data_IF_249303982574
#
_entry.id   IF_249303982574
#
_cell.length_a   1.000
_cell.length_b   1.000
_cell.length_c   1.000
_cell.angle_alpha   90.00
_cell.angle_beta   90.00
_cell.angle_gamma   90.00
#
_symmetry.space_group_name_H-M   'P 1'
#
loop_
_entity.id
_entity.type
_entity.pdbx_description
1 polymer ?
#
# COMPACT_ATOMS: atom_id res chain seq x y z
N UNK A 1 4.47 -12.74 2.93
CA UNK A 1 3.28 -11.94 2.35
C UNK A 1 2.83 -12.74 0.69
N UNK A 2 1.33 -12.56 1.07
CA UNK A 2 0.43 -13.72 0.47
C UNK A 2 1.13 -13.03 -1.01
N UNK A 3 1.32 -12.09 -1.94
CA UNK A 3 1.17 -11.37 -2.86
C UNK A 3 3.02 -11.61 -2.90
N UNK A 4 3.51 -11.50 -3.89
CA UNK A 4 5.09 -11.17 -4.90
C UNK A 4 4.38 -10.29 -5.90
N UNK A 5 3.35 -9.91 -6.27
CA UNK A 5 3.23 -8.96 -6.72
C UNK A 5 2.87 -7.67 -6.94
N UNK A 6 3.24 -6.33 -6.37
CA UNK A 6 2.86 -5.14 -6.44
C UNK A 6 0.99 -4.81 -6.75
N UNK A 7 1.36 -4.50 -8.08
CA UNK A 7 0.12 -4.75 -8.67
C UNK A 7 -0.95 -5.58 -8.59
N UNK A 8 -1.03 -6.75 -8.19
CA UNK A 8 -1.67 -7.60 -7.85
C UNK A 8 -2.16 -7.28 -6.42
N UNK A 9 -1.47 -6.45 -5.74
CA UNK A 9 -1.80 -6.21 -4.45
C UNK A 9 -2.64 -4.52 -4.57
N UNK A 10 -2.26 -3.81 -5.47
CA UNK A 10 -2.63 -2.70 -5.54
C UNK A 10 -4.23 -2.74 -6.19
N UNK A 11 -4.24 -3.28 -7.14
CA UNK A 11 -5.68 -3.48 -7.61
C UNK A 11 -6.70 -4.59 -6.80
N UNK A 12 -6.38 -5.56 -6.41
CA UNK A 12 -6.97 -6.85 -5.67
C UNK A 12 -7.78 -6.35 -3.99
N UNK A 13 -6.35 -5.30 -3.08
CA UNK A 13 -6.58 -4.71 -2.61
C UNK A 13 -7.02 -3.28 -2.27
N UNK A 14 -6.31 -2.37 -2.76
CA UNK A 14 -6.74 -0.96 -2.66
C UNK A 14 -7.65 -0.37 -3.20
N UNK A 15 -7.75 -0.62 -4.58
CA UNK A 15 -8.46 -0.28 -5.96
C UNK A 15 -10.22 -0.80 -5.27
N UNK A 16 -10.13 -2.24 -5.41
CA UNK A 16 -11.16 -3.05 -4.72
C UNK A 16 -11.73 -2.32 -3.63
N UNK A 17 -10.80 -1.77 -2.86
CA UNK A 17 -11.63 -1.29 -1.29
C UNK A 17 -11.72 0.14 -1.48
N UNK A 18 -11.75 1.21 -2.63
CA UNK A 18 -12.03 2.58 -2.64
C UNK A 18 -13.17 2.86 -3.51
N UNK A 19 -12.93 1.25 -4.99
CA UNK A 19 -13.97 1.87 -6.40
C UNK A 19 -15.13 2.29 -5.82
N UNK A 20 -15.60 3.41 -6.78
CA UNK A 20 -17.53 3.97 -6.94
C UNK A 20 -17.96 2.52 -7.66
N UNK A 21 -17.12 2.37 -8.58
CA UNK A 21 -18.15 1.42 -9.89
C UNK A 21 -17.19 0.03 -10.03
N UNK A 22 -17.94 -0.69 -10.83
CA UNK A 22 -17.80 -2.29 -10.96
C UNK A 22 -16.20 -2.08 -12.07
N UNK A 23 -15.52 -2.58 -11.67
CA UNK A 23 -14.47 -3.30 -12.48
C UNK A 23 -13.78 -4.74 -12.71
N UNK A 24 -13.21 -5.06 -13.63
CA UNK A 24 -12.50 -6.35 -13.95
C UNK A 24 -11.03 -6.19 -14.20
N UNK A 25 -10.30 -7.34 -12.99
CA UNK A 25 -9.24 -7.54 -13.12
C UNK A 25 -8.79 -9.19 -13.15
N UNK A 26 -7.88 -9.78 -14.17
CA UNK A 26 -7.62 -11.29 -14.27
C UNK A 26 -8.79 -12.25 -14.06
N UNK A 27 -9.95 -11.81 -14.93
CA UNK A 27 -11.07 -12.53 -14.98
C UNK A 27 -12.03 -12.46 -13.66
N UNK A 28 -11.86 -11.90 -12.37
CA UNK A 28 -12.38 -11.38 -11.14
C UNK A 28 -13.09 -10.20 -11.37
N UNK A 29 -14.43 -9.79 -10.89
CA UNK A 29 -15.28 -9.05 -10.89
C UNK A 29 -15.37 -8.22 -9.40
N UNK A 30 -14.87 -7.02 -9.13
CA UNK A 30 -14.81 -6.21 -7.93
C UNK A 30 -16.02 -5.29 -7.84
N UNK A 31 -16.36 -5.22 -6.75
CA UNK A 31 -17.80 -4.50 -6.92
C UNK A 31 -17.95 -3.46 -5.49
N UNK A 32 -18.34 -2.05 -5.86
CA UNK A 32 -17.84 -1.03 -4.77
C UNK A 32 -18.73 -1.82 -3.25
N UNK A 33 -17.80 -1.88 -2.55
CA UNK A 33 -18.29 -2.02 -1.22
C UNK A 33 -18.64 -0.83 -0.26
N UNK A 34 -19.26 -0.92 0.91
CA UNK A 34 -19.41 -0.05 1.94
C UNK A 34 -18.17 0.36 2.34
N UNK A 35 -17.61 1.68 3.04
CA UNK A 35 -16.48 1.89 3.40
C UNK A 35 -16.28 2.62 4.69
N UNK A 36 -15.76 1.60 5.85
CA UNK A 36 -15.46 2.36 7.40
C UNK A 36 -14.16 2.79 7.05
N UNK A 37 -13.86 4.00 7.31
CA UNK A 37 -12.49 4.81 8.03
C UNK A 37 -12.17 4.95 9.16
N UNK A 38 -11.61 3.84 9.86
CA UNK A 38 -11.19 4.15 10.90
C UNK A 38 -10.75 5.51 11.75
N UNK A 39 -11.23 5.76 12.94
CA UNK A 39 -10.32 7.38 13.63
C UNK A 39 -8.75 7.08 13.43
N UNK A 40 -8.30 5.44 14.05
CA UNK A 40 -6.93 4.59 14.19
C UNK A 40 -6.43 4.87 12.59
N UNK A 41 -6.64 5.23 11.52
CA UNK A 41 -6.30 5.87 10.57
C UNK A 41 -5.34 6.83 10.93
N UNK A 42 -5.10 7.37 11.84
CA UNK A 42 -3.89 8.78 11.81
C UNK A 42 -2.59 8.21 12.83
N UNK A 43 -2.84 6.63 13.47
CA UNK A 43 -1.47 6.73 13.96
C UNK A 43 -0.08 6.68 13.86
N UNK A 44 0.41 6.91 14.09
CA UNK A 44 1.88 6.87 13.66
C UNK A 44 2.45 5.35 13.88
N UNK A 45 3.81 5.26 13.16
CA UNK A 45 4.56 4.26 13.52
C UNK A 45 5.66 4.23 13.28
N UNK A 46 6.71 3.11 14.05
CA UNK A 46 8.31 3.42 14.00
C UNK A 46 8.84 2.39 13.11
N UNK A 47 9.44 2.38 12.41
CA UNK A 47 10.49 1.17 11.74
C UNK A 47 11.88 2.06 12.29
N UNK A 48 11.94 0.85 13.01
CA UNK A 48 13.38 0.63 13.51
C UNK A 48 14.39 0.01 12.50
N UNK A 49 15.58 0.29 13.09
CA UNK A 49 16.91 -1.13 12.51
C UNK A 49 17.41 -2.14 13.14
N UNK A 50 17.69 -2.69 12.22
CA UNK A 50 18.17 -4.21 12.53
C UNK A 50 16.76 -5.23 12.18
N UNK A 51 15.45 -4.61 12.02
CA UNK A 51 14.53 -5.38 11.01
C UNK A 51 14.24 -5.89 9.58
N UNK A 52 13.86 -5.14 8.40
CA UNK A 52 14.25 -5.51 7.23
C UNK A 52 13.06 -6.46 7.15
N UNK A 53 12.66 -6.81 8.32
CA UNK A 53 11.23 -8.01 7.75
C UNK A 53 10.09 -7.86 6.74
N UNK A 54 9.72 -6.53 6.60
CA UNK A 54 8.63 -5.95 5.72
C UNK A 54 9.04 -6.18 4.72
N UNK A 55 10.39 -6.16 4.11
CA UNK A 55 11.31 -6.13 2.80
C UNK A 55 11.52 -7.01 2.03
N UNK A 56 10.18 -8.49 1.87
CA UNK A 56 10.91 -9.66 1.33
C UNK A 56 10.58 -9.52 -0.58
N UNK A 57 11.11 -10.21 -1.05
CA UNK A 57 11.24 -9.83 -2.68
C UNK A 57 9.91 -10.15 -3.37
N UNK A 58 9.62 -8.76 -3.92
CA UNK A 58 8.33 -8.67 -4.38
C UNK A 58 8.51 -7.41 -5.23
N UNK A 59 7.36 -7.06 -6.48
CA UNK A 59 7.54 -6.04 -7.43
C UNK A 59 7.88 -4.89 -6.96
N UNK A 60 8.32 -4.10 -7.19
CA UNK A 60 8.55 -2.63 -6.98
C UNK A 60 8.07 -2.12 -8.22
N UNK A 61 6.79 -1.15 -7.80
CA UNK A 61 5.89 -0.37 -9.15
C UNK A 61 5.66 1.27 -8.84
N UNK A 62 5.71 1.34 -10.19
CA UNK A 62 6.07 3.01 -10.33
C UNK A 62 5.18 3.36 -11.08
N UNK A 63 4.50 4.30 -11.06
CA UNK A 63 3.99 4.94 -12.35
C UNK A 63 5.09 5.68 -13.27
N UNK A 64 4.42 6.11 -14.72
CA UNK A 64 5.58 6.56 -15.77
C UNK A 64 6.48 7.35 -15.54
N UNK A 65 5.70 8.60 -14.33
CA UNK A 65 6.07 9.80 -14.41
C UNK A 65 7.44 10.07 -12.61
N UNK A 66 6.65 8.75 -11.71
CA UNK A 66 7.53 8.58 -10.86
C UNK A 66 8.87 8.99 -10.49
N UNK A 67 9.67 9.61 -9.30
CA UNK A 67 10.99 9.51 -9.19
C UNK A 67 11.86 8.30 -9.35
N UNK A 68 12.13 7.28 -10.05
CA UNK A 68 13.22 6.25 -10.14
C UNK A 68 14.60 6.19 -10.20
N UNK A 69 15.40 6.00 -9.07
CA UNK A 69 16.62 5.60 -9.42
C UNK A 69 16.92 4.42 -10.30
N UNK A 70 16.12 3.75 -10.22
CA UNK A 70 15.94 1.91 -11.11
C UNK A 70 16.06 2.12 -12.36
N UNK A 71 17.06 1.27 -13.19
CA UNK A 71 16.35 0.83 -14.17
C UNK A 71 14.80 -0.53 -13.91
N UNK A 72 14.05 0.26 -14.67
CA UNK A 72 12.55 -0.57 -14.07
C UNK A 72 12.55 -0.70 -15.92
N UNK A 73 11.33 -1.85 -15.77
CA UNK A 73 10.89 -2.23 -17.25
C UNK A 73 9.40 -1.84 -17.39
N UNK A 74 9.32 -1.27 -18.21
CA UNK A 74 7.91 -1.35 -18.36
C UNK A 74 6.67 -2.68 -18.69
N UNK A 75 5.83 -2.52 -18.09
CA UNK A 75 5.32 -3.87 -17.60
C UNK A 75 3.59 -3.13 -18.31
N UNK A 76 2.69 -3.88 -18.92
CA UNK A 76 1.49 -3.60 -19.50
C UNK A 76 0.41 -3.87 -18.17
N UNK A 77 -0.81 -4.08 -17.71
CA UNK A 77 -1.50 -4.35 -16.59
C UNK A 77 -2.79 -4.18 -17.37
N UNK A 78 -3.83 -5.08 -17.35
CA UNK A 78 -5.03 -4.82 -17.62
C UNK A 78 -6.20 -4.69 -17.22
N UNK A 79 -7.04 -3.65 -17.01
CA UNK A 79 -8.33 -3.67 -16.27
C UNK A 79 -9.51 -3.35 -16.62
N UNK A 80 -10.47 -3.99 -16.49
CA UNK A 80 -11.64 -3.95 -17.49
C UNK A 80 -11.11 -3.82 -18.82
N UNK A 81 -10.57 -4.54 -19.59
CA UNK A 81 -10.32 -4.75 -20.92
C UNK A 81 -9.36 -3.19 -21.08
N UNK A 82 -9.55 -2.31 -20.98
CA UNK A 82 -7.62 -0.92 -20.71
C UNK A 82 -6.77 -1.87 -20.56
N UNK A 83 -5.54 -1.31 -21.42
CA UNK A 83 -4.48 -1.64 -21.24
C UNK A 83 -3.72 -0.04 -20.53
N UNK A 84 -3.28 -0.36 -19.19
CA UNK A 84 -2.28 0.52 -18.62
C UNK A 84 -0.81 0.29 -18.57
N UNK A 85 0.39 1.22 -18.56
CA UNK A 85 1.56 0.95 -18.76
C UNK A 85 2.03 1.26 -17.39
N UNK A 86 2.62 0.49 -16.55
CA UNK A 86 3.37 0.79 -15.38
C UNK A 86 4.88 0.52 -15.55
N UNK A 87 5.76 0.79 -14.84
CA UNK A 87 6.90 0.54 -14.95
C UNK A 87 7.76 -0.47 -13.73
N UNK A 88 8.37 -0.94 -13.58
CA UNK A 88 8.27 -1.87 -12.82
C UNK A 88 9.79 -2.63 -12.57
N UNK A 89 10.51 -2.55 -11.05
CA UNK A 89 11.47 -4.00 -10.79
C UNK A 89 10.89 -5.22 -10.28
N UNK A 90 11.31 -5.72 -11.04
CA UNK A 90 10.11 -7.34 -10.58
C UNK A 90 10.91 -8.15 -9.86
N UNK A 91 12.45 -7.84 -9.66
CA UNK A 91 13.56 -8.96 -9.10
C UNK A 91 13.36 -10.27 -9.10
N UNK A 92 12.88 -10.55 -10.30
CA UNK A 92 13.16 -12.31 -10.38
C UNK A 92 13.84 -13.02 -10.89
N UNK A 93 15.00 -12.24 -10.72
CA UNK A 93 16.44 -12.59 -11.12
C UNK A 93 17.12 -13.28 -10.14
N UNK A 94 16.63 -12.34 -8.55
CA UNK A 94 17.18 -12.90 -7.44
C UNK A 94 16.78 -13.93 -7.12
N UNK A 95 17.82 -14.66 -6.00
CA UNK A 95 17.26 -16.10 -5.74
C UNK A 95 16.98 -15.91 -3.91
N UNK A 96 17.47 -14.52 -3.29
CA UNK A 96 17.38 -14.79 -2.02
C UNK A 96 15.77 -14.37 -1.91
N UNK A 97 15.53 -14.13 -0.33
CA UNK A 97 14.71 -13.92 0.31
C UNK A 97 13.89 -12.43 0.35
N UNK A 98 14.73 -11.94 0.32
CA UNK A 98 15.11 -10.25 0.42
C UNK A 98 14.95 -9.21 -0.86
N UNK A 99 14.17 -8.33 -0.65
CA UNK A 99 14.33 -7.25 -1.69
C UNK A 99 15.76 -6.86 -1.92
N UNK A 100 15.78 -6.71 -2.94
CA UNK A 100 17.74 -5.87 -3.64
C UNK A 100 17.97 -4.48 -2.64
N UNK A 101 17.33 -4.12 -2.49
CA UNK A 101 16.97 -2.52 -1.87
C UNK A 101 17.38 -2.60 -0.71
N UNK A 102 16.86 -3.83 0.60
CA UNK A 102 17.23 -3.83 1.76
C UNK A 102 18.77 -3.94 1.94
N UNK A 103 19.04 -2.99 3.00
CA UNK A 103 20.50 -2.69 3.15
C UNK A 103 20.62 -3.65 4.66
N UNK A 104 21.43 -4.87 4.11
CA UNK A 104 21.76 -6.17 5.47
C UNK A 104 22.26 -6.10 6.54
N UNK A 105 23.03 -4.76 6.30
CA UNK A 105 23.56 -4.45 7.77
C UNK A 105 22.97 -3.96 8.62
N UNK A 106 22.20 -2.70 8.24
CA UNK A 106 21.29 -1.56 9.00
C UNK A 106 19.91 -2.14 9.31
N UNK A 107 19.15 -2.95 8.31
CA UNK A 107 17.96 -3.65 8.02
C UNK A 107 16.90 -2.15 7.51
N UNK A 108 17.57 -1.45 7.01
CA UNK A 108 16.83 0.26 5.77
C UNK A 108 16.76 -0.20 4.66
N UNK A 109 15.69 0.08 4.28
CA UNK A 109 15.14 0.40 2.56
C UNK A 109 16.28 1.69 1.81
N UNK A 110 17.21 1.91 1.06
CA UNK A 110 18.03 2.40 0.69
C UNK A 110 17.37 3.22 -0.62
N UNK A 111 16.21 2.77 -0.85
CA UNK A 111 15.43 3.42 -1.85
C UNK A 111 14.56 3.89 -0.92
N UNK A 112 14.35 4.46 0.46
CA UNK A 112 12.94 5.09 0.78
C UNK A 112 12.55 6.04 0.37
N UNK A 113 13.36 7.02 0.28
CA UNK A 113 13.14 8.11 -0.21
C UNK A 113 12.22 8.15 -1.52
N UNK A 114 11.84 7.01 -2.58
CA UNK A 114 11.44 6.75 -4.06
C UNK A 114 10.35 5.68 -3.84
N UNK A 115 9.49 5.34 -2.47
CA UNK A 115 8.16 5.17 -2.09
C UNK A 115 7.86 4.78 -3.00
N UNK A 116 8.21 3.15 -3.78
CA UNK A 116 7.59 2.13 -4.69
C UNK A 116 5.45 2.13 -4.16
N UNK A 117 5.07 1.86 -4.58
CA UNK A 117 3.79 2.01 -3.88
C UNK A 117 3.37 1.62 -2.74
N UNK A 118 3.73 0.47 -2.80
CA UNK A 118 3.19 -1.29 -1.53
C UNK A 118 4.25 -0.96 -0.34
N UNK A 119 5.82 -0.34 -1.10
CA UNK A 119 6.38 -0.27 0.40
C UNK A 119 5.68 1.15 1.13
N UNK A 120 5.42 2.26 0.32
CA UNK A 120 4.96 2.78 1.30
C UNK A 120 3.42 3.15 1.91
N UNK A 121 2.60 2.38 1.13
CA UNK A 121 1.23 2.56 1.58
C UNK A 121 0.82 1.24 2.72
N UNK A 122 1.94 0.30 2.81
CA UNK A 122 1.51 -1.42 3.17
C UNK A 122 1.12 -0.94 4.75
N UNK A 123 1.12 -0.07 5.82
CA UNK A 123 0.79 -0.04 6.92
C UNK A 123 -0.90 0.47 6.89
N UNK A 124 -1.36 1.27 6.30
CA UNK A 124 -2.70 1.80 5.87
C UNK A 124 -3.03 0.83 5.10
N UNK A 125 -4.41 -0.04 5.78
CA UNK A 125 -4.62 -1.67 6.02
C UNK A 125 -6.05 -1.54 5.24
N UNK A 126 -6.99 -2.14 3.96
CA UNK A 126 -7.43 -1.87 3.64
C UNK A 126 -7.86 -3.55 3.68
N UNK A 127 -9.22 -3.85 5.24
CA UNK A 127 -9.43 -5.01 5.44
C UNK A 127 -11.08 -5.61 4.74
N UNK A 128 -10.93 -6.03 3.85
CA UNK A 128 -11.87 -6.85 3.37
C UNK A 128 -12.96 -7.55 4.10
N UNK A 129 -14.24 -7.34 4.48
CA UNK A 129 -15.03 -8.11 4.66
C UNK A 129 -16.22 -8.04 3.61
N UNK A 130 -17.39 -9.12 3.49
CA UNK A 130 -18.33 -9.50 3.03
C UNK A 130 -19.08 -8.15 2.28
N UNK A 131 -19.64 -7.47 3.26
CA UNK A 131 -20.49 -6.18 2.79
C UNK A 131 -19.65 -4.73 2.76
N UNK A 132 -18.53 -5.11 3.60
CA UNK A 132 -17.78 -3.25 3.85
C UNK A 132 -16.19 -3.78 3.25
N UNK A 133 -15.30 -2.63 3.59
CA UNK A 133 -13.81 -2.52 3.62
C UNK A 133 -14.06 -1.18 4.62
N UNK A 134 -12.87 -2.03 5.89
CA UNK A 134 -12.65 -1.08 6.66
C UNK A 134 -11.24 -0.78 6.80
N UNK A 135 -11.07 0.31 6.50
CA UNK A 135 -9.56 1.56 6.17
C UNK A 135 -8.80 1.94 7.29
N UNK A 136 -8.07 1.53 7.61
CA UNK A 136 -7.20 1.81 9.56
C UNK A 136 -5.43 1.39 9.39
N UNK A 137 -4.99 2.06 10.42
CA UNK A 137 -3.83 2.23 10.36
C UNK A 137 -3.43 0.72 11.24
N UNK A 138 -2.43 -0.08 10.76
CA UNK A 138 -2.38 -1.06 11.62
C UNK A 138 -1.17 -2.15 11.23
N UNK A 139 -0.21 -2.32 12.57
CA UNK A 139 1.25 -3.51 11.86
C UNK A 139 0.39 -4.66 11.39
N UNK A 140 1.24 -5.29 10.89
CA UNK A 140 1.31 -7.02 9.88
C UNK A 140 0.47 -7.73 10.32
N UNK A 141 -0.71 -8.16 10.56
CA UNK A 141 -0.96 -9.39 11.30
C UNK A 141 -0.34 -10.68 11.71
N UNK A 142 0.11 -10.42 10.67
CA UNK A 142 1.40 -11.98 10.52
C UNK A 142 3.11 -11.55 10.61
N UNK A 143 2.92 -10.14 11.20
CA UNK A 143 4.80 -9.33 11.60
C UNK A 143 5.36 -10.19 12.70
N UNK A 144 4.83 -11.25 13.75
CA UNK A 144 5.69 -12.17 14.24
C UNK A 144 6.11 -13.30 13.12
N UNK A 145 5.97 -13.43 12.16
CA UNK A 145 6.57 -14.27 11.22
C UNK A 145 7.07 -13.51 10.23
N UNK A 146 7.39 -12.93 10.11
CA UNK A 146 8.53 -12.05 9.02
C UNK A 146 9.96 -12.33 9.69
N UNK A 147 11.02 -12.71 8.73
CA UNK A 147 12.38 -13.31 8.91
C UNK A 147 12.73 -11.78 8.97
N UNK A 148 13.42 -11.16 9.72
CA UNK A 148 14.55 -10.38 10.32
C UNK A 148 15.86 -10.18 9.64
N UNK A 149 16.68 -9.77 8.87
CA UNK A 149 18.28 -9.13 8.47
C UNK A 149 18.70 -9.88 9.47
N UNK A 150 18.92 -10.39 11.05
CA UNK A 150 19.21 -10.84 11.63
C UNK A 150 19.38 -12.55 12.04
N UNK A 151 18.46 -13.06 10.86
CA UNK A 151 17.91 -14.50 11.11
C UNK A 151 16.56 -14.82 11.79
N UNK A 152 16.34 -14.02 12.70
CA UNK A 152 14.91 -13.75 13.70
C UNK A 152 13.97 -14.09 13.25
N UNK A 153 12.88 -13.86 13.68
CA UNK A 153 11.40 -13.64 13.20
C UNK A 153 11.15 -12.39 14.42
N UNK A 154 10.29 -11.85 13.86
CA UNK A 154 9.11 -10.88 14.21
C UNK A 154 9.20 -9.42 13.97
N UNK A 155 8.69 -8.19 13.20
CA UNK A 155 8.63 -7.32 12.54
C UNK A 155 8.99 -6.66 13.86
N UNK A 156 10.00 -5.61 14.07
CA UNK A 156 10.37 -5.02 14.94
C UNK A 156 9.36 -3.10 15.25
N UNK A 157 8.52 -3.23 14.31
CA UNK A 157 8.01 -1.57 14.14
C UNK A 157 6.57 -1.48 15.09
N UNK A 158 6.40 -0.47 15.95
CA UNK A 158 5.62 -0.47 16.91
C UNK A 158 4.31 0.73 16.24
N UNK A 159 3.20 0.52 16.82
CA UNK A 159 2.39 2.25 16.43
C UNK A 159 2.59 3.05 17.67
N UNK A 160 2.34 3.74 17.40
CA UNK A 160 2.74 5.42 18.27
C UNK A 160 1.74 6.37 18.49
N UNK A 161 1.84 7.51 19.07
CA UNK A 161 0.54 8.36 19.29
C UNK A 161 0.20 9.36 17.70
N UNK A 162 -0.84 9.74 17.39
CA UNK A 162 -0.75 10.81 16.14
C UNK A 162 -0.14 11.89 16.34
N UNK A 163 0.38 12.41 15.40
CA UNK A 163 0.31 14.10 15.21
C UNK A 163 0.95 14.52 13.68
N UNK A 164 0.54 15.58 14.12
CA UNK A 164 0.22 16.44 12.49
C UNK A 164 1.31 15.85 11.28
N UNK A 165 2.07 15.51 11.51
CA UNK A 165 3.08 14.78 10.45
C UNK A 165 2.23 13.56 10.28
N UNK A 166 1.78 13.03 11.03
CA UNK A 166 1.48 11.30 10.59
C UNK A 166 -0.03 11.84 10.28
N UNK A 167 -0.76 12.86 9.86
CA UNK A 167 -1.81 13.71 9.56
C UNK A 167 -1.00 13.48 8.11
N UNK A 168 -0.46 14.34 7.93
CA UNK A 168 0.03 14.95 6.76
C UNK A 168 0.94 14.12 6.37
N UNK A 169 1.25 12.49 6.07
CA UNK A 169 1.69 11.45 5.47
C UNK A 169 1.18 10.28 5.31
N UNK A 170 -0.50 10.09 6.03
CA UNK A 170 -1.70 9.70 5.58
C UNK A 170 -2.31 10.02 4.26
N UNK A 171 -2.42 11.47 4.40
CA UNK A 171 -2.92 12.42 3.95
C UNK A 171 -2.40 12.24 2.35
N UNK A 172 -0.83 12.51 2.50
CA UNK A 172 0.05 12.28 0.77
C UNK A 172 -0.26 10.88 0.52
N UNK A 173 -0.37 10.14 1.08
CA UNK A 173 -0.36 8.17 0.58
C UNK A 173 -1.88 8.08 0.11
N UNK A 174 -2.54 8.79 0.54
CA UNK A 174 -4.16 8.51 -0.47
C UNK A 174 -4.07 9.64 -1.13
N UNK A 175 -3.57 10.75 -1.54
CA UNK A 175 -3.31 11.08 -2.99
C UNK A 175 -2.94 10.22 -3.77
N UNK A 176 -1.57 9.81 -3.55
CA UNK A 176 -0.83 8.62 -4.25
C UNK A 176 -1.80 7.73 -4.73
N UNK A 177 -2.33 6.91 -4.02
CA UNK A 177 -3.36 6.16 -4.25
C UNK A 177 -4.46 6.83 -5.45
N UNK A 178 -4.65 7.76 -5.11
CA UNK A 178 -5.88 8.03 -6.47
C UNK A 178 -5.22 8.34 -7.42
N UNK A 179 -4.03 9.32 -7.87
CA UNK A 179 -3.52 9.66 -8.89
C UNK A 179 -2.85 7.79 -9.56
N UNK A 180 -2.87 6.96 -8.55
CA UNK A 180 -2.85 5.22 -9.16
C UNK A 180 -3.95 5.01 -9.42
N UNK A 181 -5.01 5.55 -8.99
CA UNK A 181 -6.46 4.97 -9.47
C UNK A 181 -6.96 5.67 -10.90
N UNK A 182 -6.58 6.89 -11.14
CA UNK A 182 -7.19 7.77 -12.04
C UNK A 182 -5.75 7.67 -13.40
N UNK A 183 -4.59 7.20 -12.75
CA UNK A 183 -3.86 6.76 -14.32
C UNK A 183 -4.55 5.04 -14.93
N UNK A 184 -4.99 4.43 -14.22
CA UNK A 184 -5.82 3.26 -14.34
C UNK A 184 -7.25 3.50 -14.63
N UNK A 185 -7.43 4.57 -14.83
CA UNK A 185 -9.21 5.31 -15.25
C UNK A 185 -10.12 4.13 -14.23
N UNK A 186 -9.84 4.39 -13.13
CA UNK A 186 -10.75 4.09 -12.11
C UNK A 186 -11.39 5.01 -11.37
N UNK A 187 -13.03 5.31 -11.23
CA UNK A 187 -13.40 6.14 -10.13
C UNK A 187 -13.25 5.25 -8.85
N UNK A 188 -13.35 6.67 -8.01
CA UNK A 188 -12.86 6.01 -6.44
C UNK A 188 -13.37 6.99 -5.66
N UNK A 189 -13.69 6.67 -4.81
CA UNK A 189 -14.43 7.36 -2.96
C UNK A 189 -13.02 8.32 -2.33
N UNK A 190 -11.60 7.95 -2.90
CA UNK A 190 -10.87 8.89 -2.36
C UNK A 190 -11.11 10.11 -1.33
N UNK A 191 -11.82 11.02 -2.48
CA UNK A 191 -11.66 11.89 -2.60
C UNK A 191 -12.76 12.43 -1.21
N UNK A 192 -14.17 12.03 -1.42
CA UNK A 192 -14.75 11.88 0.28
C UNK A 192 -13.83 11.34 1.62
N UNK A 193 -13.33 10.35 1.49
CA UNK A 193 -11.98 10.15 2.54
C UNK A 193 -11.07 10.62 3.05
N UNK A 194 -10.26 11.71 2.36
CA UNK A 194 -9.89 12.81 1.91
C UNK A 194 -10.37 14.20 2.64
N UNK A 195 -11.27 14.55 2.65
CA UNK A 195 -11.52 15.65 2.65
C UNK A 195 -11.92 15.13 4.19
N UNK A 196 -12.71 14.30 4.60
CA UNK A 196 -13.01 13.97 5.67
C UNK A 196 -11.60 13.85 6.68
N UNK A 197 -10.15 13.13 6.54
CA UNK A 197 -9.30 13.40 6.97
C UNK A 197 -9.07 15.04 6.97
N UNK A 198 -8.96 15.67 5.98
CA UNK A 198 -8.26 17.26 6.03
C UNK A 198 -9.17 17.99 7.42
N UNK A 199 -10.54 17.65 7.55
CA UNK A 199 -11.24 18.25 8.65
C UNK A 199 -10.77 17.80 10.34
N UNK A 200 -9.36 17.39 10.06
CA UNK A 200 -8.79 17.01 11.42
C UNK A 200 -8.82 15.22 11.54
N UNK A 201 -8.46 14.67 13.53
CA UNK A 201 -8.65 13.71 13.93
C UNK A 201 -9.79 13.80 14.10
N UNK A 202 -10.36 12.34 14.25
CA UNK A 202 -11.81 12.26 14.64
C UNK A 202 -12.47 11.02 15.99
N UNK A 203 -13.02 11.60 16.68
CA UNK A 203 -13.73 9.95 17.21
C UNK A 203 -14.84 8.66 16.71
N UNK A 204 -14.94 9.57 15.88
CA UNK A 204 -16.10 8.58 15.36
C UNK A 204 -15.93 8.44 13.67
N UNK A 205 -15.83 6.66 13.13
CA UNK A 205 -15.27 6.64 12.18
C UNK A 205 -16.06 7.05 10.84
N UNK A 206 -15.78 7.79 9.81
CA UNK A 206 -16.46 8.04 8.39
C UNK A 206 -17.05 6.73 7.45
N UNK A 207 -18.37 6.93 7.25
CA UNK A 207 -19.28 5.70 6.86
C UNK A 207 -19.62 6.20 5.58
N UNK A 208 -19.46 5.19 4.37
CA UNK A 208 -19.73 5.31 3.36
C UNK A 208 -20.56 4.28 2.59
N UNK A 209 -21.84 3.72 2.31
CA UNK A 209 -22.68 3.09 1.89
C UNK A 209 -22.19 3.18 0.19
N UNK A 210 -22.57 1.48 -0.13
CA UNK A 210 -22.16 1.17 -1.27
C UNK A 210 -23.45 1.61 -2.43
#
# INVERSE_FOLDING_TARGET
>A
MPFRDSVDKLVTVYFAGITAEKFEYKGERYVPKSIYVSPLIFRGYTCPSGCGGCCPRFSLDYLPNDPSPLKLVERKVEISGQIVSVRSDIQSDLSDHYCRHLDTKSGRCNIYSHRPFTCDFELIRFLHYKERVVITQKLFGRGWAMRRIDGERGAKCEMIETDNYWHSEVRRKLDHLATWADHFGLKTRISTITDWIDSGPHDIPLLLKS
#
